data_IF_366078418109
#
_entry.id   IF_366078418109
#
_cell.length_a   1.000
_cell.length_b   1.000
_cell.length_c   1.000
_cell.angle_alpha   90.00
_cell.angle_beta   90.00
_cell.angle_gamma   90.00
#
_symmetry.space_group_name_H-M   'P 1'
#
loop_
_entity.id
_entity.type
_entity.pdbx_description
1 polymer ?
#
# COMPACT_ATOMS: atom_id res chain seq x y z
N UNK A 1 -22.28 63.28 2.21
CA UNK A 1 -22.92 61.95 1.91
C UNK A 1 -21.55 61.15 1.38
N UNK A 2 -20.73 60.73 1.76
CA UNK A 2 -19.45 59.81 1.40
C UNK A 2 -20.05 59.07 -0.33
N UNK A 3 -19.77 59.29 -1.29
CA UNK A 3 -19.87 58.24 -2.60
C UNK A 3 -19.92 56.80 -2.74
N UNK A 4 -20.76 56.16 -2.70
CA UNK A 4 -20.71 54.85 -2.98
C UNK A 4 -20.06 54.67 -4.23
N UNK A 5 -18.68 54.45 -4.33
CA UNK A 5 -17.93 54.10 -5.07
C UNK A 5 -18.22 52.54 -5.49
N UNK A 6 -18.68 52.15 -6.67
CA UNK A 6 -19.05 50.82 -7.24
C UNK A 6 -18.44 49.81 -7.95
N UNK A 7 -17.93 48.74 -8.18
CA UNK A 7 -16.54 48.25 -8.29
C UNK A 7 -17.03 48.52 -10.32
N UNK A 8 -15.97 48.68 -11.13
CA UNK A 8 -15.75 48.14 -12.33
C UNK A 8 -16.24 47.23 -12.93
N UNK A 9 -16.61 46.81 -14.26
CA UNK A 9 -17.05 45.05 -14.79
C UNK A 9 -15.60 44.71 -15.03
N UNK A 10 -14.52 45.37 -15.30
CA UNK A 10 -13.02 44.99 -15.02
C UNK A 10 -12.26 44.44 -14.06
N UNK A 11 -12.79 45.11 -13.15
CA UNK A 11 -12.14 44.69 -11.23
C UNK A 11 -12.91 43.50 -11.75
N UNK A 12 -14.25 43.72 -11.73
CA UNK A 12 -14.90 41.81 -11.50
C UNK A 12 -14.86 40.82 -12.29
N UNK A 13 -13.66 41.14 -13.38
CA UNK A 13 -13.57 39.88 -14.40
C UNK A 13 -12.00 39.35 -14.13
N UNK A 14 -11.45 40.41 -13.14
CA UNK A 14 -10.21 40.23 -12.36
C UNK A 14 -10.72 39.38 -11.29
N UNK A 15 -11.43 39.80 -10.46
CA UNK A 15 -11.38 38.93 -8.62
C UNK A 15 -11.98 37.64 -9.31
N UNK A 16 -13.29 37.34 -10.02
CA UNK A 16 -13.71 36.54 -10.91
C UNK A 16 -12.10 35.20 -11.51
N UNK A 17 -11.56 35.53 -11.87
CA UNK A 17 -10.69 34.78 -12.48
C UNK A 17 -9.82 34.31 -11.75
N UNK A 18 -9.24 35.29 -9.95
CA UNK A 18 -8.43 34.72 -9.64
C UNK A 18 -9.43 34.01 -8.47
N UNK A 19 -10.38 34.21 -8.67
CA UNK A 19 -11.11 33.45 -7.63
C UNK A 19 -11.89 31.60 -8.22
N UNK A 20 -11.68 31.40 -9.37
CA UNK A 20 -11.49 30.65 -10.30
C UNK A 20 -10.41 29.64 -9.97
N UNK A 21 -9.29 30.43 -10.63
CA UNK A 21 -7.83 29.66 -10.26
C UNK A 21 -7.50 29.00 -8.67
N UNK A 22 -8.17 29.76 -8.18
CA UNK A 22 -7.81 29.33 -6.45
C UNK A 22 -8.68 28.71 -5.87
N UNK A 23 -10.15 28.16 -6.59
CA UNK A 23 -10.95 26.82 -6.52
C UNK A 23 -10.52 25.90 -7.01
N UNK A 24 -10.01 26.39 -8.58
CA UNK A 24 -9.74 25.19 -9.00
C UNK A 24 -8.52 24.31 -8.50
N UNK A 25 -7.50 24.93 -8.04
CA UNK A 25 -6.46 24.82 -6.96
C UNK A 25 -6.64 24.19 -5.51
N UNK A 26 -7.82 24.27 -4.93
CA UNK A 26 -8.51 24.13 -3.75
C UNK A 26 -9.40 22.78 -3.93
N UNK A 27 -9.78 22.34 -5.08
CA UNK A 27 -10.19 20.62 -5.03
C UNK A 27 -9.24 19.81 -5.79
N UNK A 28 -8.49 20.10 -6.27
CA UNK A 28 -7.32 19.37 -6.63
C UNK A 28 -6.64 18.77 -5.18
N UNK A 29 -6.39 20.18 -4.21
CA UNK A 29 -5.58 19.46 -2.81
C UNK A 29 -7.01 18.71 -2.50
N UNK A 30 -7.75 19.39 -2.53
CA UNK A 30 -8.83 17.98 -1.50
C UNK A 30 -9.09 16.43 -2.02
N UNK A 31 -9.22 16.20 -3.33
CA UNK A 31 -8.73 14.80 -3.53
C UNK A 31 -7.75 14.63 -3.29
N UNK A 32 -6.23 15.04 -3.39
CA UNK A 32 -5.02 14.04 -3.17
C UNK A 32 -5.29 13.73 -1.36
N UNK A 33 -5.61 14.77 -0.70
CA UNK A 33 -6.04 14.65 0.67
C UNK A 33 -6.41 13.51 1.23
N UNK A 34 -7.66 13.38 0.28
CA UNK A 34 -9.01 12.57 0.46
C UNK A 34 -8.66 11.12 0.33
N UNK A 35 -7.29 10.92 -1.25
CA UNK A 35 -6.43 9.41 -1.67
C UNK A 35 -5.63 9.61 -0.87
N UNK A 36 -4.85 10.38 -0.06
CA UNK A 36 -4.27 9.58 1.08
C UNK A 36 -4.51 9.69 2.36
N UNK A 37 -5.71 9.88 3.10
CA UNK A 37 -6.61 9.46 4.16
C UNK A 37 -6.76 8.15 3.91
N UNK A 38 -6.96 7.96 2.79
CA UNK A 38 -7.76 6.55 2.52
C UNK A 38 -6.68 5.49 2.02
N UNK A 39 -5.70 5.71 1.37
CA UNK A 39 -4.46 4.88 1.35
C UNK A 39 -3.44 4.89 3.18
N UNK A 40 -3.41 5.67 3.94
CA UNK A 40 -3.17 5.57 5.19
C UNK A 40 -3.95 4.86 5.94
N UNK A 41 -5.26 4.70 5.92
CA UNK A 41 -6.20 3.97 6.84
C UNK A 41 -6.05 2.71 6.44
N UNK A 42 -6.07 2.09 5.39
CA UNK A 42 -6.02 1.13 4.38
C UNK A 42 -4.47 0.35 4.62
N UNK A 43 -3.37 1.25 4.80
CA UNK A 43 -2.21 1.05 5.29
C UNK A 43 -1.85 0.04 6.47
N UNK A 44 -2.89 0.87 7.63
CA UNK A 44 -3.06 0.87 8.82
C UNK A 44 -3.90 -1.13 8.89
N UNK A 45 -4.83 -1.25 8.19
CA UNK A 45 -5.22 -2.36 7.72
C UNK A 45 -4.10 -3.81 7.18
N UNK A 46 -3.33 -3.16 5.82
CA UNK A 46 -2.52 -4.02 5.44
C UNK A 46 -1.32 -4.35 6.52
N UNK A 47 -0.85 -3.71 7.66
CA UNK A 47 0.27 -3.51 8.66
C UNK A 47 -0.38 -4.65 9.65
N UNK A 48 -1.99 -4.96 9.77
CA UNK A 48 -2.46 -5.64 11.05
C UNK A 48 -2.71 -6.98 9.90
N UNK A 49 -3.23 -7.27 9.48
CA UNK A 49 -3.24 -8.17 8.72
C UNK A 49 -1.46 -8.55 8.22
N UNK A 50 -0.71 -8.17 7.75
CA UNK A 50 0.31 -8.41 7.47
C UNK A 50 0.89 -9.30 9.30
N UNK A 51 0.95 -8.65 10.13
CA UNK A 51 1.24 -9.00 11.54
C UNK A 51 0.51 -10.12 11.86
N UNK A 52 -0.66 -10.77 11.29
CA UNK A 52 -2.28 -11.69 11.41
C UNK A 52 -0.75 -12.87 11.11
N UNK A 53 -0.68 -12.46 9.80
CA UNK A 53 0.04 -13.90 8.69
C UNK A 53 1.31 -14.07 9.76
N UNK A 54 1.90 -13.13 10.45
CA UNK A 54 2.92 -13.20 10.92
C UNK A 54 3.17 -13.78 12.01
N UNK A 55 1.92 -13.18 13.14
CA UNK A 55 1.77 -14.54 14.38
C UNK A 55 1.75 -16.11 14.08
N UNK A 56 0.98 -16.37 12.70
CA UNK A 56 0.63 -17.78 12.49
C UNK A 56 1.58 -18.34 12.09
N UNK A 57 2.45 -17.70 11.23
CA UNK A 57 3.84 -18.38 10.78
C UNK A 57 4.74 -18.92 11.88
N UNK A 58 5.06 -17.32 13.11
CA UNK A 58 5.45 -17.61 14.38
C UNK A 58 5.12 -18.91 15.21
N UNK A 59 3.52 -19.45 14.97
CA UNK A 59 2.90 -20.49 16.01
C UNK A 59 3.08 -21.28 15.00
N UNK A 60 3.84 -21.73 13.81
CA UNK A 60 4.09 -23.08 13.27
C UNK A 60 5.61 -23.70 13.41
N UNK A 61 5.67 -25.05 13.64
CA UNK A 61 6.80 -25.21 13.91
C UNK A 61 8.07 -24.75 12.38
N UNK A 62 8.91 -24.38 13.42
CA UNK A 62 10.02 -23.65 12.59
C UNK A 62 11.10 -24.43 11.44
N UNK A 63 10.77 -25.97 11.68
CA UNK A 63 11.63 -26.70 10.42
C UNK A 63 10.39 -26.91 8.83
N UNK A 64 9.35 -26.66 9.55
CA UNK A 64 8.03 -26.72 8.83
C UNK A 64 8.02 -25.08 7.65
N UNK A 65 8.12 -24.11 8.23
CA UNK A 65 8.45 -22.58 7.98
C UNK A 65 8.58 -22.29 6.65
N UNK A 66 9.99 -22.75 6.04
CA UNK A 66 10.27 -22.77 5.16
C UNK A 66 9.82 -23.76 4.04
N UNK A 67 9.41 -24.79 4.13
CA UNK A 67 8.31 -25.27 3.53
C UNK A 67 6.62 -25.07 3.15
N UNK A 68 6.63 -24.70 4.19
CA UNK A 68 5.13 -24.41 4.26
C UNK A 68 4.84 -23.03 3.88
N UNK A 69 5.62 -22.10 3.73
CA UNK A 69 5.83 -20.59 3.27
C UNK A 69 6.46 -20.50 2.45
N UNK A 70 7.69 -21.51 1.92
CA UNK A 70 8.63 -20.92 0.86
C UNK A 70 7.88 -20.22 -0.78
N UNK A 71 6.65 -21.28 -0.99
CA UNK A 71 6.18 -21.46 -2.20
C UNK A 71 4.40 -21.95 -2.27
N UNK A 72 3.72 -22.07 -3.03
CA UNK A 72 2.57 -21.86 -3.70
C UNK A 72 1.28 -22.35 -2.62
N UNK A 73 0.21 -22.14 -2.57
CA UNK A 73 -0.84 -22.87 -2.26
C UNK A 73 -0.81 -22.75 -0.78
N UNK A 74 -2.15 -23.59 0.37
CA UNK A 74 -2.19 -22.77 1.19
C UNK A 74 -1.68 -24.06 2.36
N UNK A 75 -0.80 -23.65 3.17
CA UNK A 75 -1.05 -22.02 3.88
C UNK A 75 -0.02 -21.41 2.44
N UNK A 76 0.77 -21.78 2.10
CA UNK A 76 2.17 -21.20 1.15
C UNK A 76 2.21 -20.02 1.11
N UNK A 77 3.09 -19.06 0.02
CA UNK A 77 3.85 -17.93 -0.16
C UNK A 77 2.79 -16.64 -0.35
N UNK A 78 1.14 -16.91 -0.18
CA UNK A 78 0.62 -15.74 -0.45
C UNK A 78 -0.70 -15.89 0.43
N UNK A 79 -1.00 -14.64 0.74
CA UNK A 79 -2.74 -14.89 1.09
C UNK A 79 -3.45 -13.45 0.97
N UNK A 80 -4.98 -13.97 0.79
CA UNK A 80 -6.01 -12.69 0.74
C UNK A 80 -6.06 -12.53 2.18
N UNK A 81 -5.86 -10.96 1.63
CA UNK A 81 -6.08 -9.60 3.19
C UNK A 81 -7.94 -9.67 3.21
N UNK A 82 -8.53 -10.11 4.42
CA UNK A 82 -9.28 -10.20 4.94
C UNK A 82 -10.27 -9.06 4.66
N UNK A 83 -9.80 -8.22 5.38
CA UNK A 83 -10.66 -6.35 5.50
C UNK A 83 -10.35 -5.79 4.52
N UNK A 84 -9.47 -5.96 3.45
CA UNK A 84 -9.38 -5.38 1.98
C UNK A 84 -8.82 -5.74 0.70
N UNK A 85 -9.47 -5.32 -0.65
CA UNK A 85 -9.36 -5.97 -2.09
C UNK A 85 -7.85 -6.16 -1.90
N UNK A 86 -6.98 -7.53 -1.65
CA UNK A 86 -5.68 -6.95 -1.50
C UNK A 86 -5.13 -8.27 -1.63
N UNK A 87 -3.51 -8.59 -1.74
CA UNK A 87 -2.93 -10.19 -1.35
C UNK A 87 -1.67 -9.55 -0.92
N UNK A 88 -1.20 -10.21 -0.06
CA UNK A 88 -0.03 -10.65 0.51
C UNK A 88 0.89 -11.39 -0.30
N UNK A 89 2.28 -11.48 0.64
CA UNK A 89 3.30 -12.16 -0.68
C UNK A 89 4.52 -12.55 0.77
N UNK A 90 4.75 -13.58 0.59
CA UNK A 90 5.58 -13.58 1.70
C UNK A 90 7.47 -14.22 1.00
N UNK A 91 8.29 -13.46 1.52
CA UNK A 91 9.77 -14.12 1.17
C UNK A 91 10.48 -14.80 2.10
N UNK A 92 11.38 -15.90 1.76
CA UNK A 92 11.60 -16.07 3.37
C UNK A 92 13.45 -16.66 2.37
N UNK A 93 14.41 -16.33 3.35
CA UNK A 93 15.52 -16.49 2.99
C UNK A 93 15.61 -17.26 4.16
N UNK A 94 15.97 -18.92 3.94
CA UNK A 94 16.65 -19.61 4.57
C UNK A 94 17.62 -20.42 4.36
N UNK A 95 19.01 -19.36 4.10
CA UNK A 95 20.65 -19.55 3.88
C UNK A 95 20.87 -19.95 4.93
N UNK A 96 20.33 -19.15 6.23
CA UNK A 96 20.89 -19.94 7.64
C UNK A 96 20.01 -20.70 8.18
N UNK A 97 20.32 -22.49 8.27
CA UNK A 97 19.49 -23.71 9.08
C UNK A 97 18.63 -22.67 10.01
N UNK A 98 19.54 -22.32 11.15
CA UNK A 98 19.27 -21.74 12.45
C UNK A 98 18.70 -20.16 12.77
N UNK A 99 18.61 -19.56 11.70
CA UNK A 99 17.69 -18.31 11.34
C UNK A 99 16.95 -18.17 10.16
N UNK A 100 15.86 -17.72 10.13
CA UNK A 100 15.06 -17.47 9.15
C UNK A 100 14.88 -16.08 9.12
N UNK A 101 14.93 -15.41 7.52
CA UNK A 101 14.39 -14.03 7.51
C UNK A 101 13.10 -13.74 6.57
N UNK A 102 12.05 -13.47 6.90
CA UNK A 102 10.75 -13.39 6.71
C UNK A 102 10.61 -11.74 6.41
N UNK A 103 9.86 -11.73 5.05
CA UNK A 103 9.77 -10.83 4.61
C UNK A 103 8.26 -10.77 4.37
N UNK A 104 7.64 -10.04 4.73
CA UNK A 104 5.70 -10.16 4.43
C UNK A 104 5.36 -8.83 3.79
N UNK A 105 4.98 -8.72 2.16
CA UNK A 105 5.15 -7.42 1.57
C UNK A 105 3.07 -7.60 1.34
N UNK A 106 2.95 -6.50 1.09
CA UNK A 106 1.17 -6.56 1.15
C UNK A 106 1.07 -5.75 0.13
N UNK A 107 0.27 -5.78 -1.05
CA UNK A 107 -0.49 -5.26 -1.94
C UNK A 107 -1.87 -5.00 -1.98
N UNK A 108 -2.63 -4.01 -1.97
CA UNK A 108 -3.88 -3.75 -1.85
C UNK A 108 -4.60 -2.83 -2.75
N UNK A 109 -5.95 -2.85 -2.89
CA UNK A 109 -6.66 -1.75 -3.93
C UNK A 109 -7.13 -0.56 -3.16
N UNK A 110 -6.74 0.42 -3.39
CA UNK A 110 -7.48 1.91 -2.68
C UNK A 110 -9.15 1.86 -3.14
N UNK A 111 -9.42 2.76 -2.64
CA UNK A 111 -11.31 3.19 -2.69
C UNK A 111 -11.57 3.52 -4.35
N UNK A 112 -10.53 4.16 -4.91
CA UNK A 112 -10.73 4.13 -6.12
C UNK A 112 -9.88 3.26 -7.32
N UNK A 113 -9.74 1.85 -6.75
CA UNK A 113 -9.58 1.15 -7.55
C UNK A 113 -8.33 1.16 -8.40
N UNK A 114 -7.02 1.61 -7.49
CA UNK A 114 -5.84 1.77 -8.04
C UNK A 114 -4.90 1.38 -7.03
N UNK A 115 -4.29 0.08 -7.25
CA UNK A 115 -3.16 -0.49 -6.53
C UNK A 115 -2.21 0.14 -5.95
N UNK A 116 -1.83 -0.35 -4.42
CA UNK A 116 -0.57 0.24 -3.60
C UNK A 116 0.05 -1.14 -3.83
N UNK A 117 1.33 -0.75 -3.83
CA UNK A 117 2.46 -2.09 -4.71
C UNK A 117 2.72 -1.82 -5.61
N UNK A 118 4.04 -3.02 -5.88
CA UNK A 118 4.26 -3.44 -7.37
C UNK A 118 3.10 -4.35 -7.84
N UNK A 119 2.66 -5.76 -7.09
CA UNK A 119 1.28 -6.46 -7.25
C UNK A 119 0.46 -5.43 -8.19
N UNK A 120 0.29 -5.53 -9.29
CA UNK A 120 -0.64 -4.63 -10.50
C UNK A 120 -1.75 -5.32 -10.49
N UNK A 121 -1.81 -6.56 -10.76
CA UNK A 121 -3.19 -7.24 -10.85
C UNK A 121 -3.69 -8.21 -9.32
N UNK A 122 -2.98 -8.22 -8.72
CA UNK A 122 -3.01 -8.52 -7.18
C UNK A 122 -3.26 -10.25 -6.94
N UNK A 123 -2.31 -10.77 -7.87
CA UNK A 123 -1.94 -12.55 -8.05
C UNK A 123 -1.02 -12.57 -7.26
N UNK A 124 0.06 -11.83 -6.42
CA UNK A 124 1.31 -12.27 -5.43
C UNK A 124 2.13 -13.18 -6.42
N UNK A 125 2.08 -13.05 -7.78
CA UNK A 125 3.58 -13.47 -8.57
C UNK A 125 3.86 -12.11 -9.17
N UNK A 126 5.12 -12.14 -9.55
CA UNK A 126 6.19 -10.86 -9.79
C UNK A 126 5.86 -10.87 -11.35
N UNK A 127 5.18 -10.05 -12.18
CA UNK A 127 4.90 -10.48 -13.35
C UNK A 127 5.93 -9.46 -13.83
N UNK A 128 5.70 -9.16 -15.58
CA UNK A 128 6.56 -8.48 -16.02
C UNK A 128 6.58 -6.66 -16.11
N UNK A 129 7.48 -6.55 -15.66
CA UNK A 129 6.97 -4.58 -15.22
C UNK A 129 6.58 -4.12 -13.82
N UNK A 130 6.42 -4.93 -13.08
CA UNK A 130 6.10 -4.94 -11.62
C UNK A 130 7.23 -4.86 -10.61
N UNK A 131 8.24 -5.33 -11.11
CA UNK A 131 9.84 -5.33 -10.50
C UNK A 131 10.45 -3.77 -10.80
N UNK A 132 10.03 -2.38 -10.13
CA UNK A 132 10.28 -1.24 -10.08
C UNK A 132 11.82 -1.24 -10.18
N UNK A 133 12.45 -1.69 -9.41
CA UNK A 133 13.99 -1.41 -8.78
C UNK A 133 14.66 -2.35 -8.96
N UNK A 134 14.02 -3.55 -9.57
CA UNK A 134 14.64 -4.79 -10.39
C UNK A 134 15.51 -5.93 -9.14
N UNK A 135 15.05 -5.72 -7.93
CA UNK A 135 15.41 -6.66 -6.87
C UNK A 135 15.08 -8.27 -7.11
N UNK A 136 14.02 -8.69 -7.70
CA UNK A 136 13.36 -9.84 -8.22
C UNK A 136 12.36 -10.34 -7.04
N UNK A 137 11.79 -9.48 -6.54
CA UNK A 137 10.62 -9.43 -5.90
C UNK A 137 8.97 -8.33 -5.61
N UNK A 138 8.06 -8.55 -4.72
CA UNK A 138 7.23 -6.93 -4.97
C UNK A 138 7.69 -6.41 -3.92
N UNK A 139 7.39 -5.39 -4.10
CA UNK A 139 7.76 -4.45 -3.09
C UNK A 139 6.24 -3.47 -2.98
N UNK A 140 6.08 -2.86 -1.57
CA UNK A 140 4.93 -2.34 -1.00
C UNK A 140 5.34 -1.30 -0.05
N UNK A 141 4.62 -0.42 -0.20
CA UNK A 141 4.70 0.97 1.44
C UNK A 141 4.12 0.10 2.71
N UNK A 142 4.11 -1.32 2.98
CA UNK A 142 3.54 -2.16 3.86
C UNK A 142 4.73 -3.48 3.56
N UNK A 143 5.73 -3.21 4.32
CA UNK A 143 6.45 -4.38 4.11
C UNK A 143 6.97 -4.86 5.81
N UNK A 144 6.93 -5.81 5.98
CA UNK A 144 7.50 -6.61 7.47
C UNK A 144 8.73 -7.63 7.85
N UNK A 145 9.87 -7.07 7.27
CA UNK A 145 11.08 -8.15 7.98
C UNK A 145 10.74 -8.27 9.48
N UNK A 146 11.22 -9.54 9.47
CA UNK A 146 11.64 -10.35 10.80
C UNK A 146 12.48 -11.51 10.78
N UNK A 147 12.82 -11.80 11.86
CA UNK A 147 14.20 -13.08 11.73
C UNK A 147 13.38 -14.14 12.66
N UNK A 148 13.32 -15.30 12.66
CA UNK A 148 12.79 -16.31 13.21
C UNK A 148 14.26 -17.24 13.52
N UNK A 149 14.28 -17.11 15.10
CA UNK A 149 15.44 -18.14 15.42
C UNK A 149 14.45 -19.80 15.60
N UNK A 150 15.51 -20.82 15.63
CA UNK A 150 15.05 -22.44 16.20
C UNK A 150 14.94 -22.18 17.44
N UNK A 151 14.05 -22.84 18.05
CA UNK A 151 14.09 -22.91 19.19
C UNK A 151 14.41 -23.93 19.84
#
# INVERSE_FOLDING_TARGET
MKGQQGFTLLELLFAVSVLVTAIAGMVRLFMYTSTAADIAGRQTIAVTEAQTKLEEIRNTNYDLVATNYGSGGSPGNTFDLSLINGKGVIYIDSSNAELLVLEIVVSWNNKYNRVVGEDKDLDGILDAGEDENGNGKLDSSVELITYLTRR
#
